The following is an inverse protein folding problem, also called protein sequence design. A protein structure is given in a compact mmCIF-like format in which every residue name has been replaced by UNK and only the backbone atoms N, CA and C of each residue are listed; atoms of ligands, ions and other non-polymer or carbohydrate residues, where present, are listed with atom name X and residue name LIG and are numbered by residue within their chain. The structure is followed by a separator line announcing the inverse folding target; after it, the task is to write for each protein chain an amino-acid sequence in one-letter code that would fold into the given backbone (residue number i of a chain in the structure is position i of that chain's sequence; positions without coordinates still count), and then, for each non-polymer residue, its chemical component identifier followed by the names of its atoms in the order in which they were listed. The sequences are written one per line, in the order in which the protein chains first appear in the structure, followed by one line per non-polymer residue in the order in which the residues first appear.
data_IF_154915931289
#
_entry.id   IF_154915931289
#
_cell.length_a   1.000
_cell.length_b   1.000
_cell.length_c   1.000
_cell.angle_alpha   90.00
_cell.angle_beta   90.00
_cell.angle_gamma   90.00
#
_symmetry.space_group_name_H-M   'P 1'
#
loop_
_entity.id
_entity.type
_entity.pdbx_description
1 polymer ?
#
# COMPACT_ATOMS: atom_id res chain seq x y z
N UNK A 1 -9.27 -29.04 -4.18
CA UNK A 1 -9.04 -28.14 -4.68
C UNK A 1 -7.67 -27.25 -3.73
N UNK A 2 -6.94 -27.27 -4.35
CA UNK A 2 -5.77 -26.22 -3.56
C UNK A 2 -5.56 -25.18 -3.75
N UNK A 3 -6.22 -24.77 -2.30
CA UNK A 3 -6.47 -22.68 -2.59
C UNK A 3 -4.99 -22.40 -2.07
N UNK A 4 -3.91 -21.64 -3.10
CA UNK A 4 -3.00 -21.23 -2.11
C UNK A 4 -3.42 -20.05 -1.56
N UNK A 5 -2.91 -20.46 -0.58
CA UNK A 5 -3.21 -19.27 0.47
C UNK A 5 -1.71 -18.54 0.65
N UNK A 6 -2.61 -17.23 0.54
CA UNK A 6 -1.65 -15.81 0.08
C UNK A 6 -1.46 -15.83 1.79
N UNK A 7 -0.14 -16.19 2.20
CA UNK A 7 0.45 -15.78 3.39
C UNK A 7 1.06 -14.54 3.38
N UNK A 8 0.24 -13.92 4.10
CA UNK A 8 0.45 -11.72 4.08
C UNK A 8 1.02 -11.96 5.93
N UNK A 9 2.45 -11.62 5.94
CA UNK A 9 2.85 -11.14 7.32
C UNK A 9 2.89 -9.55 7.51
N UNK A 10 2.75 -8.97 8.91
CA UNK A 10 3.14 -8.17 9.13
C UNK A 10 4.09 -7.32 9.50
N UNK A 11 5.21 -8.36 9.24
CA UNK A 11 6.18 -7.64 9.43
C UNK A 11 6.78 -6.94 7.74
N UNK A 12 7.62 -6.35 8.40
CA UNK A 12 8.25 -5.19 7.30
C UNK A 12 8.89 -6.04 6.67
N UNK A 13 9.98 -6.58 7.51
CA UNK A 13 11.30 -7.51 6.80
C UNK A 13 11.03 -8.45 5.64
N UNK A 14 9.71 -9.23 5.83
CA UNK A 14 9.03 -10.20 4.91
C UNK A 14 9.01 -9.68 2.95
N UNK A 15 9.05 -8.29 2.92
CA UNK A 15 8.61 -7.73 1.61
C UNK A 15 9.80 -7.12 1.52
N UNK A 16 9.67 -6.67 0.21
CA UNK A 16 11.04 -6.30 -0.51
C UNK A 16 10.77 -4.85 -0.62
N UNK A 17 9.82 -4.34 -0.27
CA UNK A 17 10.09 -2.76 -0.04
C UNK A 17 8.64 -2.05 0.62
N UNK A 18 8.99 -1.08 1.19
CA UNK A 18 7.27 -0.47 1.74
C UNK A 18 6.63 -0.13 0.80
N UNK A 19 6.78 0.00 -0.41
CA UNK A 19 5.68 -0.65 -1.30
C UNK A 19 4.72 -1.28 -1.63
N UNK A 20 5.67 -2.51 -1.94
CA UNK A 20 5.02 -3.83 -1.32
C UNK A 20 4.30 -4.39 -0.34
N UNK A 21 5.31 -3.70 1.18
CA UNK A 21 4.76 -4.32 2.31
C UNK A 21 2.95 -3.23 2.22
N UNK A 22 2.94 -2.01 2.40
CA UNK A 22 1.83 -1.23 2.07
C UNK A 22 0.64 -1.30 1.24
N UNK A 23 1.23 -2.29 0.24
CA UNK A 23 0.27 -2.31 -1.00
C UNK A 23 -0.26 -0.83 -1.81
N UNK A 24 1.11 -0.62 -1.88
CA UNK A 24 0.81 1.52 -2.20
C UNK A 24 1.34 1.10 -4.34
N UNK A 25 -0.08 1.61 -4.73
CA UNK A 25 0.28 1.73 -6.13
C UNK A 25 -1.04 2.39 -6.98
N UNK A 26 -0.51 3.24 -7.83
CA UNK A 26 -1.38 3.88 -8.24
C UNK A 26 -2.42 2.87 -9.38
N UNK A 27 -3.94 3.71 -9.15
CA UNK A 27 -4.94 3.07 -9.90
C UNK A 27 -4.75 4.14 -11.37
N UNK A 28 -4.27 2.78 -12.66
CA UNK A 28 -4.95 3.22 -13.81
C UNK A 28 -6.13 2.82 -14.68
N UNK A 29 -6.48 3.73 -15.11
CA UNK A 29 -8.26 3.11 -15.59
C UNK A 29 -9.13 3.95 -16.22
N UNK A 30 -9.54 4.08 -17.38
CA UNK A 30 -11.01 4.87 -17.67
C UNK A 30 -10.57 6.46 -17.61
N UNK A 31 -10.98 7.41 -17.21
CA UNK A 31 -10.64 8.39 -17.69
C UNK A 31 -9.91 9.83 -15.88
N UNK A 32 -9.01 8.64 -15.36
CA UNK A 32 -8.33 9.03 -13.90
C UNK A 32 -7.33 9.70 -14.84
N UNK A 33 -6.96 10.58 -13.96
CA UNK A 33 -5.33 11.45 -14.29
C UNK A 33 -4.20 10.51 -13.64
N UNK A 34 -3.25 10.38 -14.54
CA UNK A 34 -2.01 9.56 -13.97
C UNK A 34 -1.52 10.30 -12.30
N UNK A 35 -0.96 9.56 -11.51
CA UNK A 35 -0.55 10.39 -10.39
C UNK A 35 -1.60 11.24 -9.37
N UNK A 36 -3.05 10.51 -9.31
CA UNK A 36 -3.92 11.02 -8.70
C UNK A 36 -4.62 10.34 -7.92
N UNK A 37 -4.77 9.09 -7.85
CA UNK A 37 -5.21 7.85 -7.70
C UNK A 37 -4.25 6.90 -7.04
N UNK A 38 -4.18 6.44 -5.71
CA UNK A 38 -3.65 5.05 -5.27
C UNK A 38 -4.67 4.40 -4.80
N UNK A 39 -3.65 3.04 -4.40
CA UNK A 39 -4.83 2.75 -3.34
C UNK A 39 -3.37 1.88 -2.33
N UNK A 40 -3.97 1.47 -1.18
CA UNK A 40 -2.83 0.80 -0.33
C UNK A 40 -3.04 0.38 0.95
N UNK A 41 -2.25 0.20 1.74
CA UNK A 41 -2.86 -0.22 3.14
C UNK A 41 -3.48 1.13 4.38
N UNK A 42 -4.11 1.02 5.31
CA UNK A 42 -4.56 2.24 5.70
C UNK A 42 -3.61 3.12 6.01
N UNK A 43 -3.42 4.63 5.86
CA UNK A 43 -2.59 5.62 6.94
C UNK A 43 -2.99 6.07 8.38
N UNK A 44 -3.96 5.48 8.69
CA UNK A 44 -4.83 5.76 10.21
C UNK A 44 -4.82 4.52 10.98
N UNK A 45 -5.53 3.59 10.20
CA UNK A 45 -5.47 2.16 10.92
C UNK A 45 -4.52 1.26 10.96
N UNK A 46 -3.46 1.42 12.20
CA UNK A 46 -2.14 -0.02 11.77
C UNK A 46 -2.05 -1.14 12.74
N UNK A 47 -3.20 -2.18 12.73
CA UNK A 47 -3.48 -3.06 13.28
C UNK A 47 -2.29 -3.92 12.59
N UNK A 48 -1.46 -3.59 11.74
CA UNK A 48 -0.97 -4.44 10.76
C UNK A 48 0.73 -3.65 10.94
N UNK A 49 1.60 -2.88 11.27
CA UNK A 49 1.92 -1.74 11.02
C UNK A 49 2.25 -1.09 9.90
N UNK A 50 1.75 -0.92 9.32
CA UNK A 50 1.30 -0.65 7.53
C UNK A 50 1.39 1.09 7.84
N UNK A 51 0.93 1.73 8.94
CA UNK A 51 0.10 2.96 8.78
C UNK A 51 1.70 4.24 8.35
N UNK A 52 2.39 4.04 8.68
CA UNK A 52 3.82 5.06 9.27
C UNK A 52 4.22 4.50 7.39
N UNK A 53 4.42 3.67 7.33
CA UNK A 53 4.80 3.15 5.74
C UNK A 53 4.10 3.74 4.60
N UNK A 54 2.83 3.67 4.82
CA UNK A 54 1.34 3.97 4.01
C UNK A 54 1.48 5.39 4.18
N UNK A 55 1.66 6.35 5.25
CA UNK A 55 1.53 7.76 5.10
C UNK A 55 3.31 8.03 4.80
N UNK A 56 4.18 7.71 4.80
CA UNK A 56 5.72 7.97 3.86
C UNK A 56 5.07 7.70 2.83
N UNK A 57 4.63 6.90 1.90
CA UNK A 57 4.44 6.77 0.41
C UNK A 57 3.22 7.64 0.19
N UNK A 58 2.22 8.48 0.73
CA UNK A 58 1.56 9.10 0.53
C UNK A 58 2.22 10.44 0.27
N UNK A 59 2.72 10.81 1.33
CA UNK A 59 3.37 12.45 1.62
C UNK A 59 4.69 12.54 0.44
N UNK A 60 5.28 11.02 -0.29
CA UNK A 60 6.07 10.86 -1.27
C UNK A 60 5.69 11.22 -2.22
N UNK A 61 4.12 10.97 -2.36
CA UNK A 61 3.30 10.90 -3.86
C UNK A 61 2.94 12.47 -4.06
N UNK A 62 2.94 13.21 -2.53
CA UNK A 62 2.47 14.54 -2.90
C UNK A 62 0.90 14.37 -3.24
N UNK A 63 0.25 13.34 -2.67
CA UNK A 63 -1.27 13.34 -2.24
C UNK A 63 -1.66 13.34 -0.94
N UNK A 64 -2.61 14.15 -0.29
CA UNK A 64 -2.94 14.45 0.91
C UNK A 64 -4.04 13.44 1.06
N UNK A 65 -4.38 13.08 3.03
CA UNK A 65 -5.03 11.80 3.28
C UNK A 65 -6.53 12.23 3.92
#
# INVERSE_FOLDING_TARGET
MIGHILSYTDERADYPSDVAFANFRELAGGNLKPGKFFRGASPVNDKNNRAAYANALIAGAGVQV
#
